data_IF_412776963936
#
_entry.id   IF_412776963936
#
_cell.length_a   1.000
_cell.length_b   1.000
_cell.length_c   1.000
_cell.angle_alpha   90.00
_cell.angle_beta   90.00
_cell.angle_gamma   90.00
#
_symmetry.space_group_name_H-M   'P 1'
#
loop_
_entity.id
_entity.type
_entity.pdbx_description
1 polymer ?
#
# COMPACT_ATOMS: atom_id res chain seq x y z
N UNK A 1 -14.97 7.72 -3.67
CA UNK A 1 -14.94 6.40 -2.80
C UNK A 1 -14.06 6.45 -2.17
N UNK A 2 -12.43 6.25 -2.55
CA UNK A 2 -11.43 5.94 -1.83
C UNK A 2 -10.27 7.20 -1.88
N UNK A 3 -10.91 8.40 -2.46
CA UNK A 3 -9.56 9.05 -3.04
C UNK A 3 -9.17 9.86 -1.87
N UNK A 4 -7.66 9.75 -1.72
CA UNK A 4 -7.16 10.26 0.07
C UNK A 4 -7.02 9.25 1.03
N UNK A 5 -7.84 8.33 0.92
CA UNK A 5 -7.73 7.26 2.16
C UNK A 5 -6.63 6.77 2.08
N UNK A 6 -6.20 6.06 3.31
CA UNK A 6 -5.29 5.28 3.39
C UNK A 6 -6.03 3.46 3.67
N UNK A 7 -4.92 3.02 3.12
CA UNK A 7 -5.04 1.24 3.64
C UNK A 7 -3.96 0.65 4.91
N UNK A 8 -5.13 1.01 6.47
CA UNK A 8 -3.87 0.71 7.25
C UNK A 8 -4.27 -0.62 8.06
N UNK A 9 -5.68 -0.95 8.18
CA UNK A 9 -6.06 -2.33 8.47
C UNK A 9 -7.49 -2.75 7.79
N UNK A 10 -7.73 -3.69 7.46
CA UNK A 10 -8.53 -4.09 6.79
C UNK A 10 -10.14 -3.81 7.51
N UNK A 11 -10.20 -3.73 8.69
CA UNK A 11 -11.11 -3.78 9.74
C UNK A 11 -11.53 -1.83 9.16
N UNK A 12 -11.13 -1.41 8.71
CA UNK A 12 -11.73 0.42 8.74
C UNK A 12 -12.69 0.72 7.55
N UNK A 13 -12.69 -0.52 6.47
CA UNK A 13 -13.38 -0.44 5.82
C UNK A 13 -14.32 -1.63 5.61
N UNK A 14 -15.90 -1.13 4.95
CA UNK A 14 -17.01 -1.90 5.00
C UNK A 14 -16.77 -3.46 4.26
N UNK A 15 -17.49 -4.58 4.22
CA UNK A 15 -17.99 -5.54 3.61
C UNK A 15 -17.80 -5.04 1.75
N UNK A 16 -18.70 -4.06 1.54
CA UNK A 16 -18.63 -4.08 0.03
C UNK A 16 -17.49 -2.94 -0.14
N UNK A 17 -16.69 -1.98 0.21
CA UNK A 17 -15.89 -1.39 0.00
C UNK A 17 -14.62 -2.58 0.11
N UNK A 18 -14.52 -3.34 0.71
CA UNK A 18 -13.21 -4.67 0.28
C UNK A 18 -13.67 -5.13 -0.53
N UNK A 19 -14.99 -5.96 -1.10
CA UNK A 19 -14.75 -6.91 -2.48
C UNK A 19 -14.58 -6.29 -3.40
N UNK A 20 -15.39 -4.69 -3.43
CA UNK A 20 -14.53 -3.43 -4.91
C UNK A 20 -13.75 -3.61 -4.89
N UNK A 21 -12.52 -3.50 -3.82
CA UNK A 21 -11.17 -3.51 -3.96
C UNK A 21 -10.98 -4.89 -4.35
N UNK A 22 -11.24 -6.21 -3.85
CA UNK A 22 -11.18 -7.25 -3.96
C UNK A 22 -11.47 -7.32 -5.65
N UNK A 23 -12.41 -6.90 -6.40
CA UNK A 23 -13.16 -7.05 -8.06
C UNK A 23 -11.98 -5.87 -8.47
N UNK A 24 -11.60 -4.96 -8.27
CA UNK A 24 -10.93 -3.87 -8.88
C UNK A 24 -9.26 -4.61 -8.93
N UNK A 25 -8.75 -5.53 -7.91
CA UNK A 25 -7.90 -5.97 -8.44
C UNK A 25 -7.57 -7.36 -9.38
N UNK A 26 -8.95 -7.88 -9.46
CA UNK A 26 -8.85 -9.20 -10.26
C UNK A 26 -8.98 -8.05 -11.62
N UNK A 27 -9.25 -7.33 -11.53
CA UNK A 27 -9.77 -6.31 -13.56
C UNK A 27 -8.22 -6.18 -13.51
N UNK A 28 -7.50 -5.53 -12.63
CA UNK A 28 -5.86 -4.92 -13.26
C UNK A 28 -5.36 -6.38 -13.54
N UNK A 29 -5.32 -6.96 -13.14
CA UNK A 29 -4.43 -8.33 -13.03
C UNK A 29 -4.72 -8.74 -14.55
N UNK A 30 -5.88 -9.03 -14.71
CA UNK A 30 -6.39 -8.90 -16.12
C UNK A 30 -6.01 -8.34 -17.18
N UNK A 31 -5.79 -7.02 -16.85
CA UNK A 31 -5.13 -5.70 -17.71
C UNK A 31 -4.03 -6.47 -17.55
N UNK A 32 -3.44 -6.54 -17.31
CA UNK A 32 -1.71 -6.81 -17.00
C UNK A 32 -1.22 -8.10 -17.82
N UNK A 33 -2.44 -9.50 -17.70
CA UNK A 33 -2.30 -10.23 -18.52
C UNK A 33 -2.22 -10.15 -20.08
N UNK A 34 -3.29 -9.40 -20.19
CA UNK A 34 -3.54 -9.21 -21.34
C UNK A 34 -3.11 -7.52 -22.29
N UNK A 35 -1.37 -7.23 -21.35
CA UNK A 35 -0.80 -6.01 -22.03
C UNK A 35 -1.59 -5.34 -22.37
N UNK A 36 -2.97 -4.57 -21.49
CA UNK A 36 -3.68 -3.30 -21.58
C UNK A 36 -2.95 -2.33 -20.86
N UNK A 37 -2.41 -0.82 -21.09
CA UNK A 37 -2.13 0.40 -20.43
C UNK A 37 -3.35 0.16 -19.49
N UNK A 38 -2.57 0.40 -18.02
CA UNK A 38 -3.80 0.73 -17.20
C UNK A 38 -3.21 1.67 -15.87
N UNK A 39 -2.73 2.98 -16.62
CA UNK A 39 -1.76 3.83 -15.84
C UNK A 39 -2.53 5.20 -15.26
N UNK A 40 -3.33 4.81 -14.41
CA UNK A 40 -4.37 5.29 -13.10
C UNK A 40 -3.30 5.87 -12.40
N UNK A 41 -1.82 5.93 -12.04
CA UNK A 41 -1.15 7.04 -11.28
C UNK A 41 -0.03 7.20 -12.04
N UNK A 42 -0.27 7.90 -13.63
CA UNK A 42 0.72 8.30 -14.23
C UNK A 42 1.35 10.00 -13.75
N UNK A 43 2.19 9.86 -14.02
CA UNK A 43 3.53 10.69 -13.13
C UNK A 43 2.90 11.27 -11.74
N UNK A 44 2.79 10.22 -10.48
CA UNK A 44 2.69 9.96 -9.39
C UNK A 44 4.42 9.55 -8.64
N UNK A 45 4.35 10.18 -7.43
CA UNK A 45 5.68 9.85 -6.84
C UNK A 45 5.41 8.85 -5.67
N UNK A 46 5.80 7.73 -5.58
CA UNK A 46 5.31 6.76 -4.20
C UNK A 46 6.58 6.48 -3.30
N UNK A 47 6.18 6.83 -1.91
CA UNK A 47 7.76 6.28 -1.30
C UNK A 47 7.40 4.97 -0.58
N UNK A 48 7.94 4.10 -0.83
CA UNK A 48 8.62 2.85 -0.56
C UNK A 48 9.29 2.48 0.81
N UNK A 49 8.42 2.78 2.07
CA UNK A 49 9.72 2.82 3.31
C UNK A 49 9.48 1.26 4.06
N UNK A 50 10.38 1.22 4.50
CA UNK A 50 10.85 -0.35 5.41
C UNK A 50 11.51 -0.52 5.93
N UNK A 51 11.09 -0.55 7.18
CA UNK A 51 11.67 -0.56 8.49
C UNK A 51 12.94 -2.16 8.52
N UNK A 52 12.29 -3.18 7.46
CA UNK A 52 12.87 -4.26 7.43
C UNK A 52 13.01 -5.05 6.58
N UNK A 53 14.11 -6.03 5.98
CA UNK A 53 14.08 -6.40 4.75
C UNK A 53 12.74 -7.23 4.56
N UNK A 54 12.35 -6.87 2.93
CA UNK A 54 11.78 -7.79 2.58
C UNK A 54 11.86 -8.24 0.99
N UNK A 55 11.80 -8.94 0.11
CA UNK A 55 12.06 -9.40 -1.25
C UNK A 55 10.44 -9.30 -1.73
N UNK A 56 9.72 -9.64 -1.29
CA UNK A 56 8.49 -10.13 -2.09
C UNK A 56 7.42 -8.51 -1.58
N UNK A 57 7.48 -7.77 -0.60
CA UNK A 57 6.05 -6.62 -0.86
C UNK A 57 7.47 -5.36 -1.34
N UNK A 58 8.57 -5.32 -1.36
CA UNK A 58 9.01 -4.67 -2.30
C UNK A 58 9.04 -4.52 -3.54
N UNK A 59 8.95 -6.06 -4.46
CA UNK A 59 9.00 -6.30 -5.71
C UNK A 59 7.85 -5.98 -6.11
N UNK A 60 7.03 -6.57 -5.19
CA UNK A 60 5.00 -6.68 -5.35
C UNK A 60 4.69 -4.61 -5.63
N UNK A 61 5.74 -3.93 -5.19
CA UNK A 61 4.72 -2.40 -4.45
C UNK A 61 5.38 -1.95 -5.84
N UNK A 62 6.58 -1.90 -5.77
CA UNK A 62 7.29 -1.83 -7.36
C UNK A 62 7.09 -2.26 -8.93
N UNK A 63 6.74 -2.98 -8.58
CA UNK A 63 5.93 -3.37 -10.14
C UNK A 63 4.65 -3.06 -10.38
N UNK A 64 3.95 -2.97 -9.33
CA UNK A 64 2.63 -2.16 -9.37
C UNK A 64 2.42 -0.66 -9.64
N UNK A 65 3.46 -0.26 -8.66
CA UNK A 65 3.59 1.40 -9.36
C UNK A 65 4.28 1.59 -10.41
N UNK A 66 4.88 1.14 -10.73
CA UNK A 66 5.69 1.16 -12.53
C UNK A 66 4.54 0.89 -13.49
N UNK A 67 3.87 -0.23 -13.55
CA UNK A 67 2.22 -0.68 -14.12
C UNK A 67 1.31 0.04 -14.32
N UNK A 68 1.21 0.71 -13.19
CA UNK A 68 0.27 2.44 -13.03
C UNK A 68 1.13 3.36 -13.14
N UNK A 69 2.05 3.25 -14.01
CA UNK A 69 2.19 4.39 -14.35
C UNK A 69 3.34 5.53 -13.20
N UNK A 70 3.19 5.06 -12.09
CA UNK A 70 3.90 5.81 -10.93
C UNK A 70 5.64 5.54 -10.85
N UNK A 71 6.45 6.33 -10.24
CA UNK A 71 7.31 6.02 -9.73
C UNK A 71 7.49 6.30 -8.82
N UNK A 72 8.36 4.72 -8.16
CA UNK A 72 8.60 4.29 -6.91
C UNK A 72 10.00 4.35 -6.62
N UNK A 73 9.99 5.35 -4.99
CA UNK A 73 11.19 5.36 -4.92
C UNK A 73 11.20 4.61 -3.24
N UNK A 74 12.21 3.67 -3.29
CA UNK A 74 12.70 2.74 -2.08
C UNK A 74 13.42 3.36 -1.11
N UNK A 75 12.95 3.50 0.51
CA UNK A 75 13.57 4.05 1.45
C UNK A 75 13.63 3.34 2.45
N UNK A 76 14.71 2.17 2.59
CA UNK A 76 15.76 1.43 3.16
C UNK A 76 15.68 1.90 4.49
N UNK A 77 16.20 0.64 5.33
CA UNK A 77 16.63 1.14 6.70
C UNK A 77 17.43 2.22 6.94
N UNK A 78 18.52 1.92 6.00
CA UNK A 78 19.60 2.90 5.97
C UNK A 78 19.57 4.59 5.53
N UNK A 79 18.31 4.47 4.59
CA UNK A 79 17.97 5.45 3.76
C UNK A 79 16.94 6.62 5.04
N UNK A 80 16.08 6.04 5.61
CA UNK A 80 15.61 6.62 6.69
C UNK A 80 15.72 6.56 7.71
N UNK A 81 15.33 8.03 8.94
CA UNK A 81 15.65 7.05 10.44
C UNK A 81 14.73 7.24 11.38
N UNK A 82 13.61 6.91 11.23
CA UNK A 82 11.93 6.94 11.72
C UNK A 82 12.54 6.71 13.09
N UNK A 83 11.84 7.96 13.74
CA UNK A 83 12.13 7.99 15.71
C UNK A 83 13.69 7.80 15.92
N UNK A 84 14.92 8.08 15.39
CA UNK A 84 15.79 8.26 15.71
C UNK A 84 16.09 9.33 15.84
N UNK A 85 16.47 9.97 14.50
CA UNK A 85 17.03 11.85 14.51
C UNK A 85 15.99 12.55 13.99
N UNK A 86 14.85 12.19 13.87
CA UNK A 86 14.08 13.13 13.79
C UNK A 86 12.67 11.99 14.14
N UNK A 87 11.28 13.19 14.58
CA UNK A 87 10.57 12.21 14.82
C UNK A 87 9.26 11.57 13.33
N UNK A 88 8.34 10.80 13.99
CA UNK A 88 8.26 10.03 13.12
C UNK A 88 6.98 11.42 12.10
N UNK A 89 6.60 12.16 13.18
CA UNK A 89 5.44 12.91 12.89
C UNK A 89 6.54 14.18 11.51
N UNK A 90 7.82 14.66 11.89
CA UNK A 90 8.07 15.19 11.05
C UNK A 90 8.59 14.80 9.55
N UNK A 91 8.73 13.96 9.80
CA UNK A 91 9.49 12.89 8.49
C UNK A 91 8.06 12.66 7.67
N UNK A 92 7.16 12.48 8.68
CA UNK A 92 5.73 12.08 7.71
C UNK A 92 5.59 13.68 6.73
N UNK A 93 6.06 14.70 7.83
CA UNK A 93 5.28 16.14 6.64
C UNK A 93 6.41 16.07 5.26
N UNK A 94 7.63 15.69 5.96
CA UNK A 94 8.39 16.25 4.76
C UNK A 94 8.37 15.37 3.83
N UNK A 95 8.08 13.89 3.70
CA UNK A 95 7.51 13.09 2.59
C UNK A 95 6.26 13.41 2.15
N UNK A 96 5.37 13.92 3.09
CA UNK A 96 3.59 14.06 2.25
C UNK A 96 4.42 15.62 1.68
N UNK A 97 5.23 16.25 1.75
CA UNK A 97 5.26 17.16 0.57
C UNK A 97 5.84 17.17 -0.42
N UNK A 98 6.59 15.44 -1.08
CA UNK A 98 7.46 15.56 -2.20
C UNK A 98 6.86 14.60 -2.43
N UNK A 99 6.59 13.33 -1.76
CA UNK A 99 5.68 11.99 -2.14
C UNK A 99 3.80 12.16 -2.82
N UNK A 100 3.00 11.72 -3.69
CA UNK A 100 2.07 11.37 -3.98
C UNK A 100 1.20 10.43 -2.87
N UNK A 101 1.78 9.36 -2.52
CA UNK A 101 1.14 8.46 -1.76
C UNK A 101 3.20 7.44 -1.09
N UNK A 102 2.19 6.61 -0.13
CA UNK A 102 3.48 6.17 0.74
C UNK A 102 2.97 4.78 0.90
N UNK A 103 3.94 3.93 0.74
CA UNK A 103 4.13 2.52 1.10
C UNK A 103 4.71 2.09 2.75
N UNK A 104 4.51 1.55 3.95
CA UNK A 104 5.02 0.90 4.72
C UNK A 104 5.11 -0.04 5.27
N UNK A 105 6.40 -0.37 5.20
CA UNK A 105 6.71 -2.27 6.15
C UNK A 105 7.54 -1.74 7.09
N UNK A 106 6.95 -1.67 8.52
CA UNK A 106 7.84 -1.51 9.60
C UNK A 106 6.97 -2.34 11.00
N UNK A 107 7.29 -2.53 12.06
CA UNK A 107 7.29 -2.77 13.12
C UNK A 107 5.55 -2.46 13.94
N UNK A 108 5.92 -1.05 14.05
CA UNK A 108 4.66 -0.40 15.23
C UNK A 108 3.67 -0.08 14.16
N UNK A 109 2.45 -0.67 14.59
CA UNK A 109 1.24 0.27 14.15
C UNK A 109 0.80 1.64 13.92
N UNK A 110 1.38 2.00 15.25
CA UNK A 110 1.06 3.48 15.87
C UNK A 110 1.92 4.27 14.82
N UNK A 111 3.25 3.85 14.15
CA UNK A 111 4.10 4.53 13.11
C UNK A 111 3.36 4.93 12.08
N UNK A 112 2.75 3.84 11.22
CA UNK A 112 2.00 3.96 9.99
C UNK A 112 0.94 4.99 10.09
N UNK A 113 -0.05 4.65 11.23
CA UNK A 113 -0.90 5.48 11.82
C UNK A 113 -0.70 7.20 11.93
N UNK A 114 0.50 7.77 12.15
CA UNK A 114 1.07 8.94 12.29
C UNK A 114 1.25 9.06 10.73
N UNK A 115 2.19 8.42 10.29
CA UNK A 115 2.65 8.39 9.01
C UNK A 115 1.20 8.86 7.94
N UNK A 116 0.23 8.35 8.29
CA UNK A 116 -1.22 8.37 7.68
C UNK A 116 -1.86 9.69 8.29
N UNK A 117 -1.82 10.03 8.84
CA UNK A 117 -2.37 11.28 9.60
C UNK A 117 -2.12 12.24 9.21
N UNK A 118 -0.04 12.58 9.52
CA UNK A 118 0.90 13.31 9.47
C UNK A 118 1.64 14.23 8.43
N UNK A 119 1.43 13.14 7.07
CA UNK A 119 1.42 12.97 5.89
C UNK A 119 0.52 13.61 4.69
N UNK A 120 -0.60 13.73 5.15
CA UNK A 120 -1.44 14.58 4.52
C UNK A 120 -1.38 13.42 3.16
N UNK A 121 -1.19 12.22 3.04
CA UNK A 121 -1.30 11.69 2.00
C UNK A 121 -1.77 9.97 2.23
N UNK A 122 -2.29 9.45 1.09
CA UNK A 122 -2.54 7.83 1.47
C UNK A 122 -1.72 7.46 1.30
N UNK A 123 -1.61 6.39 2.83
CA UNK A 123 -0.71 5.36 3.08
C UNK A 123 -0.89 3.93 3.21
N UNK A 124 -0.41 3.11 2.70
CA UNK A 124 -0.42 1.56 2.27
C UNK A 124 0.41 0.81 3.21
N UNK A 125 -0.26 0.01 4.43
CA UNK A 125 0.33 -0.98 4.96
C UNK A 125 0.91 -2.15 4.77
N UNK A 126 2.07 -2.10 4.02
CA UNK A 126 2.93 -3.37 3.71
C UNK A 126 2.95 -4.60 4.44
N UNK A 127 2.87 -4.00 5.81
CA UNK A 127 3.05 -4.91 7.12
C UNK A 127 3.35 -4.16 7.99
N UNK A 128 2.67 -4.55 9.26
CA UNK A 128 3.57 -3.83 10.63
C UNK A 128 2.69 -5.00 12.16
N UNK A 129 3.81 -5.17 13.21
CA UNK A 129 3.47 -5.73 13.78
C UNK A 129 2.00 -6.26 13.92
N UNK A 130 0.99 -5.62 13.81
CA UNK A 130 -0.69 -6.13 14.71
C UNK A 130 -1.47 -6.28 13.24
N UNK A 131 -1.33 -5.95 11.62
CA UNK A 131 -1.85 -5.64 10.69
C UNK A 131 -1.28 -5.53 9.35
N UNK A 132 -1.44 -6.76 8.27
CA UNK A 132 -1.00 -6.98 6.67
C UNK A 132 -2.52 -6.89 6.08
N UNK A 133 -2.96 -5.53 5.77
CA UNK A 133 -4.27 -5.64 5.06
C UNK A 133 -4.04 -5.77 3.29
N UNK A 134 -2.70 -5.62 3.28
CA UNK A 134 -2.40 -6.30 1.40
C UNK A 134 -2.56 -7.55 1.52
N UNK A 135 -2.25 -8.26 2.49
CA UNK A 135 -1.68 -9.50 2.24
C UNK A 135 -3.72 -10.03 2.00
N UNK A 136 -4.13 -9.60 2.96
CA UNK A 136 -5.61 -10.14 3.09
C UNK A 136 -6.49 -9.99 1.96
N UNK A 137 -6.53 -9.02 1.22
CA UNK A 137 -6.68 -9.10 0.04
C UNK A 137 -6.01 -9.49 -0.93
N UNK A 138 -4.95 -9.99 -0.97
CA UNK A 138 -3.88 -11.03 -1.32
C UNK A 138 -5.10 -12.22 -1.75
N UNK A 139 -4.56 -12.67 -0.33
CA UNK A 139 -5.41 -13.80 0.12
C UNK A 139 -7.02 -14.40 -0.54
N UNK A 140 -7.54 -12.86 0.08
CA UNK A 140 -9.06 -13.36 -0.73
C UNK A 140 -9.67 -12.53 -1.46
N UNK A 141 -8.69 -12.37 -2.20
CA UNK A 141 -8.40 -12.35 -3.87
C UNK A 141 -7.92 -13.92 -4.97
N UNK A 142 -7.48 -14.34 -4.27
CA UNK A 142 -6.87 -15.89 -4.36
C UNK A 142 -7.99 -16.87 -4.00
N UNK A 143 -8.69 -16.78 -2.88
CA UNK A 143 -10.17 -17.29 -2.32
C UNK A 143 -11.05 -17.47 -3.31
N UNK A 144 -11.26 -16.19 -3.99
CA UNK A 144 -12.30 -15.64 -5.07
C UNK A 144 -12.14 -16.32 -6.49
N UNK A 145 -10.90 -16.13 -7.28
CA UNK A 145 -10.60 -16.30 -8.09
C UNK A 145 -11.02 -18.19 -8.03
N UNK A 146 -10.52 -18.71 -7.41
CA UNK A 146 -10.42 -20.32 -6.77
C UNK A 146 -11.73 -20.80 -6.82
N UNK A 147 -12.35 -20.63 -5.96
CA UNK A 147 -13.96 -20.86 -5.88
C UNK A 147 -14.84 -19.83 -6.14
N UNK A 148 -14.74 -18.33 -7.11
CA UNK A 148 -15.91 -17.96 -7.84
C UNK A 148 -16.36 -16.91 -6.94
N UNK A 149 -16.32 -16.96 -5.54
CA UNK A 149 -17.11 -16.64 -4.56
C UNK A 149 -16.82 -16.64 -2.87
N UNK A 150 -16.58 -15.32 -2.23
CA UNK A 150 -15.94 -15.39 -0.91
C UNK A 150 -17.41 -15.53 0.44
N UNK A 151 -18.46 -16.05 0.08
CA UNK A 151 -19.59 -16.48 1.26
C UNK A 151 -19.40 -18.22 1.42
N UNK A 152 -19.72 -17.85 3.01
CA UNK A 152 -19.59 -19.44 3.68
C UNK A 152 -17.97 -19.91 3.23
N UNK A 153 -16.91 -19.40 3.47
CA UNK A 153 -16.04 -19.59 3.28
C UNK A 153 -14.91 -19.33 4.91
#
# INVERSE_FOLDING_TARGET
>A
MFQGRSFLKEIDFSKDELLYLIDFAIHLKKLKKEHIQHKYLLDKNIALIFEKTSTRTRAAFTTAAVDLGAHPEFLGPNDIQLGKKESISDTAKVLGSMFDGIEFRGFKQSDVEILAKDSGRPVWNGLTDDWHPTQMLADFMTIKEHFGHLQDL
#
